data_IF_951675725046
#
_entry.id   IF_951675725046
#
_cell.length_a   1.000
_cell.length_b   1.000
_cell.length_c   1.000
_cell.angle_alpha   90.00
_cell.angle_beta   90.00
_cell.angle_gamma   90.00
#
_symmetry.space_group_name_H-M   'P 1'
#
loop_
_entity.id
_entity.type
_entity.pdbx_description
1 polymer ?
#
# COMPACT_ATOMS: atom_id res chain seq x y z
N UNK A 1 -9.24 22.85 -10.01
CA UNK A 1 -9.14 21.40 -10.20
C UNK A 1 -8.57 20.82 -9.30
N UNK A 2 -9.52 19.93 -8.13
CA UNK A 2 -8.51 19.25 -7.14
C UNK A 2 -7.93 18.62 -8.27
N UNK A 3 -6.71 18.17 -8.33
CA UNK A 3 -6.27 16.38 -8.97
C UNK A 3 -6.09 15.90 -7.64
N UNK A 4 -7.02 14.26 -8.13
CA UNK A 4 -7.30 13.37 -7.51
C UNK A 4 -5.90 13.14 -6.86
N UNK A 5 -5.71 12.84 -5.29
CA UNK A 5 -4.48 12.85 -5.39
C UNK A 5 -4.11 11.47 -4.95
N UNK A 6 -5.08 10.65 -5.42
CA UNK A 6 -5.24 9.05 -5.77
C UNK A 6 -4.25 8.59 -6.95
N UNK A 7 -3.76 9.81 -8.10
CA UNK A 7 -3.22 9.87 -9.33
C UNK A 7 -1.65 10.00 -9.10
N UNK A 8 -1.05 10.03 -7.89
CA UNK A 8 0.31 10.14 -7.71
C UNK A 8 1.11 8.48 -8.24
N UNK A 9 1.86 8.62 -8.85
CA UNK A 9 2.51 7.46 -9.90
C UNK A 9 3.45 7.04 -8.78
N UNK A 10 3.54 6.12 -8.05
CA UNK A 10 5.03 5.24 -7.90
C UNK A 10 6.33 5.46 -8.63
N UNK A 11 6.18 6.69 -9.36
CA UNK A 11 7.34 6.79 -10.66
C UNK A 11 8.35 7.51 -9.92
N UNK A 12 7.54 8.79 -9.45
CA UNK A 12 8.17 9.87 -8.65
C UNK A 12 8.79 9.63 -7.46
N UNK A 13 9.63 8.24 -7.15
CA UNK A 13 9.99 8.03 -6.00
C UNK A 13 11.28 7.43 -6.13
N UNK A 14 12.80 8.53 -5.53
CA UNK A 14 12.39 9.10 -4.63
C UNK A 14 12.33 10.65 -5.07
N UNK A 15 11.47 11.25 -3.93
CA UNK A 15 11.35 12.54 -4.11
C UNK A 15 12.46 13.50 -3.32
N UNK A 16 13.06 14.63 -3.39
CA UNK A 16 14.18 15.50 -2.53
C UNK A 16 13.15 15.58 -1.48
N UNK A 17 13.47 15.72 -0.35
CA UNK A 17 13.59 16.47 0.93
C UNK A 17 12.10 15.39 1.34
N UNK A 18 12.21 14.07 1.05
CA UNK A 18 11.72 12.78 2.06
C UNK A 18 12.41 11.85 2.82
N UNK A 19 12.16 11.55 3.86
CA UNK A 19 13.25 10.36 4.79
C UNK A 19 12.77 9.13 4.01
N UNK A 20 14.00 8.13 4.16
CA UNK A 20 13.71 6.74 3.12
C UNK A 20 12.41 6.51 3.84
N UNK A 21 12.36 6.62 5.30
CA UNK A 21 10.85 6.18 5.69
C UNK A 21 9.86 6.29 5.39
N UNK A 22 9.71 7.53 5.01
CA UNK A 22 8.13 8.07 4.23
C UNK A 22 8.03 8.21 2.75
N UNK A 23 9.46 7.79 2.10
CA UNK A 23 9.03 7.21 0.97
C UNK A 23 8.48 5.59 0.98
N UNK A 24 8.74 4.74 1.98
CA UNK A 24 8.82 3.62 1.94
C UNK A 24 6.98 3.22 2.69
N UNK A 25 6.86 4.35 3.25
CA UNK A 25 5.47 4.10 3.72
C UNK A 25 4.19 4.39 2.61
N UNK A 26 5.05 5.27 1.90
CA UNK A 26 4.09 6.37 0.66
C UNK A 26 4.19 4.78 -0.20
N UNK A 27 5.09 4.29 -0.84
CA UNK A 27 4.80 3.24 -1.64
C UNK A 27 3.70 2.08 -0.80
N UNK A 28 3.94 1.38 0.15
CA UNK A 28 3.06 0.77 0.74
C UNK A 28 1.51 1.48 0.71
N UNK A 29 1.17 3.04 0.90
CA UNK A 29 -0.13 3.32 0.94
C UNK A 29 -0.42 3.42 -0.23
N UNK A 30 0.30 3.64 -1.59
CA UNK A 30 -0.60 3.64 -3.20
C UNK A 30 -0.65 2.70 -3.61
N UNK A 31 0.56 1.34 -3.08
CA UNK A 31 -0.34 -0.10 -3.74
C UNK A 31 -1.70 -0.39 -2.92
N UNK A 32 -2.10 -0.01 -1.71
CA UNK A 32 -3.00 -0.07 -0.78
C UNK A 32 -4.45 0.61 -1.78
N UNK A 33 -4.29 1.91 -2.26
CA UNK A 33 -5.28 2.74 -3.48
C UNK A 33 -5.06 1.89 -4.41
N UNK A 34 -3.96 1.62 -4.52
CA UNK A 34 -3.71 0.80 -6.27
C UNK A 34 -5.22 -0.32 -6.47
N UNK A 35 -4.74 -1.18 -5.51
CA UNK A 35 -6.02 -2.32 -5.14
C UNK A 35 -7.14 -2.11 -4.72
N UNK A 36 -7.69 -0.82 -4.57
CA UNK A 36 -8.92 -0.73 -3.75
C UNK A 36 -9.23 -0.17 -5.09
N UNK A 37 -8.90 0.55 -6.12
CA UNK A 37 -9.41 1.31 -6.87
C UNK A 37 -9.50 -0.25 -8.12
N UNK A 38 -8.82 -1.26 -8.54
CA UNK A 38 -8.63 -2.15 -9.10
C UNK A 38 -10.11 -3.13 -8.67
N UNK A 39 -10.21 -3.36 -7.27
CA UNK A 39 -11.38 -4.43 -6.85
C UNK A 39 -12.52 -3.30 -6.76
N UNK A 40 -12.96 -2.25 -6.69
CA UNK A 40 -13.73 -1.45 -6.55
C UNK A 40 -13.93 -1.70 -8.17
N UNK A 41 -13.21 -1.59 -9.33
CA UNK A 41 -13.37 -1.78 -10.70
C UNK A 41 -14.14 -2.75 -11.07
N UNK A 42 -13.51 -3.70 -10.10
CA UNK A 42 -14.15 -5.52 -10.21
C UNK A 42 -15.67 -5.18 -9.42
N UNK A 43 -16.49 -4.56 -8.86
CA UNK A 43 -17.91 -4.66 -8.73
C UNK A 43 -17.59 -5.30 -7.28
N UNK A 44 -16.48 -5.20 -6.11
CA UNK A 44 -16.53 -5.37 -5.31
C UNK A 44 -16.97 -4.53 -4.10
N UNK A 45 -17.91 -4.89 -3.24
CA UNK A 45 -18.28 -3.78 -2.05
C UNK A 45 -17.29 -3.47 -1.59
N UNK A 46 -16.85 -1.99 -0.88
CA UNK A 46 -16.27 -1.48 -0.09
C UNK A 46 -16.19 -2.32 1.34
N UNK A 47 -16.93 -3.00 1.77
CA UNK A 47 -16.66 -3.81 2.93
C UNK A 47 -15.74 -4.77 2.87
N UNK A 48 -16.09 -5.47 1.63
CA UNK A 48 -15.54 -6.84 0.79
C UNK A 48 -13.83 -6.56 0.90
N UNK A 49 -13.71 -5.46 0.38
CA UNK A 49 -12.32 -4.76 -0.30
C UNK A 49 -11.83 -4.30 1.41
N UNK A 50 -12.06 -3.52 2.15
CA UNK A 50 -11.44 -3.58 3.48
C UNK A 50 -11.15 -4.60 4.39
N UNK A 51 -12.20 -5.79 3.88
CA UNK A 51 -11.71 -7.02 4.74
C UNK A 51 -10.63 -7.71 4.46
N UNK A 52 -10.55 -7.59 2.71
CA UNK A 52 -9.79 -8.73 2.35
C UNK A 52 -8.18 -8.26 2.45
N UNK A 53 -7.82 -6.50 2.35
CA UNK A 53 -6.50 -5.61 2.40
C UNK A 53 -6.28 -5.70 3.87
N UNK A 54 -6.82 -5.73 4.76
CA UNK A 54 -6.67 -5.88 6.36
C UNK A 54 -6.44 -7.33 6.44
N UNK A 55 -6.70 -8.25 6.03
CA UNK A 55 -6.13 -9.89 6.48
C UNK A 55 -4.89 -9.68 5.61
N UNK A 56 -4.86 -9.14 4.35
CA UNK A 56 -3.89 -9.60 3.40
C UNK A 56 -2.26 -9.27 4.08
N UNK A 57 -3.06 -7.26 4.83
CA UNK A 57 -1.74 -6.77 5.34
C UNK A 57 -1.08 -7.31 7.03
N UNK A 58 -2.21 -7.73 7.34
CA UNK A 58 -1.64 -9.14 8.42
C UNK A 58 -1.08 -10.24 8.51
N UNK A 59 -1.81 -10.65 7.83
CA UNK A 59 -0.87 -11.81 7.02
C UNK A 59 0.58 -11.83 6.78
N UNK A 60 1.00 -10.78 6.04
CA UNK A 60 2.26 -10.32 5.28
C UNK A 60 3.26 -9.91 6.93
N UNK A 61 2.12 -9.03 7.54
CA UNK A 61 3.63 -8.73 8.99
C UNK A 61 3.58 -10.37 9.60
N UNK A 62 2.46 -10.64 9.84
CA UNK A 62 2.14 -12.55 10.77
C UNK A 62 3.89 -13.37 10.40
N UNK A 63 3.52 -13.36 8.74
CA UNK A 63 4.75 -14.22 8.33
C UNK A 63 6.34 -13.09 8.10
N UNK A 64 6.40 -11.81 8.46
CA UNK A 64 7.14 -11.47 8.68
C UNK A 64 7.92 -11.74 9.49
N UNK A 65 9.45 -12.66 9.33
CA UNK A 65 10.06 -13.11 10.30
C UNK A 65 10.82 -11.97 10.53
N UNK A 66 11.25 -11.45 11.32
CA UNK A 66 12.32 -10.77 11.91
C UNK A 66 13.34 -11.30 12.42
N UNK A 67 14.12 -11.30 11.21
CA UNK A 67 15.74 -11.72 11.49
C UNK A 67 15.89 -13.08 12.46
N UNK A 68 15.19 -14.48 11.68
CA UNK A 68 16.27 -15.62 11.90
C UNK A 68 17.46 -15.15 11.40
N UNK A 69 18.77 -14.90 12.81
CA UNK A 69 19.66 -15.01 12.44
C UNK A 69 20.14 -16.21 12.03
N UNK A 70 20.48 -16.55 11.08
CA UNK A 70 21.12 -17.95 10.58
C UNK A 70 22.41 -17.72 11.47
N UNK A 71 22.16 -19.13 12.98
CA UNK A 71 23.56 -19.12 13.80
C UNK A 71 24.50 -19.76 12.30
#
# INVERSE_FOLDING_TARGET
MNKDESEFFITEFPKEGFSLIDQLQGRVQFAILDQIKLMKTSGMKSNEIKKIILDNVQNIIENYQFGKKSD
#
